data_IF_389776845497
#
_entry.id   IF_389776845497
#
_cell.length_a   1.000
_cell.length_b   1.000
_cell.length_c   1.000
_cell.angle_alpha   90.00
_cell.angle_beta   90.00
_cell.angle_gamma   90.00
#
_symmetry.space_group_name_H-M   'P 1'
#
loop_
_entity.id
_entity.type
_entity.pdbx_description
1 polymer ?
#
# COMPACT_ATOMS: atom_id res chain seq x y z
N UNK A 1 -40.77 -1.00 30.89
CA UNK A 1 -40.06 -1.69 31.48
C UNK A 1 -39.35 -2.85 30.74
N UNK A 2 -38.22 -2.65 30.18
CA UNK A 2 -37.11 -2.31 29.94
C UNK A 2 -36.22 -1.74 28.38
N UNK A 3 -35.53 -1.33 28.81
CA UNK A 3 -34.26 -0.54 27.85
C UNK A 3 -33.62 -1.40 27.06
N UNK A 4 -33.02 -1.39 25.84
CA UNK A 4 -32.05 -1.28 24.97
C UNK A 4 -31.47 -0.60 24.02
N UNK A 5 -30.75 0.41 24.48
CA UNK A 5 -30.06 1.10 23.64
C UNK A 5 -28.63 0.83 22.67
N UNK A 6 -28.51 1.03 21.98
CA UNK A 6 -27.25 0.48 20.77
C UNK A 6 -27.07 1.28 19.76
N UNK A 7 -25.41 1.77 20.40
CA UNK A 7 -25.17 2.81 19.15
C UNK A 7 -25.57 3.09 17.69
N UNK A 8 -25.85 4.25 17.16
CA UNK A 8 -26.48 4.98 16.28
C UNK A 8 -24.91 5.58 15.80
N UNK A 9 -24.05 4.94 14.92
CA UNK A 9 -22.68 5.39 14.21
C UNK A 9 -23.66 6.57 13.41
N UNK A 10 -23.79 8.28 13.65
CA UNK A 10 -24.05 9.11 12.81
C UNK A 10 -22.87 9.79 12.04
N UNK A 11 -22.78 9.49 10.42
CA UNK A 11 -22.20 9.65 9.55
C UNK A 11 -22.66 10.39 8.85
N UNK A 12 -22.56 11.96 9.08
CA UNK A 12 -23.19 12.87 7.97
C UNK A 12 -22.50 13.13 6.81
N UNK A 13 -23.34 12.09 6.24
CA UNK A 13 -22.91 12.27 4.65
C UNK A 13 -23.68 12.83 3.74
N UNK A 14 -23.62 14.06 3.60
CA UNK A 14 -24.36 15.82 2.73
C UNK A 14 -23.82 14.80 1.12
N UNK A 15 -24.65 14.04 0.60
CA UNK A 15 -24.88 13.41 -1.06
C UNK A 15 -25.71 14.00 -1.60
N UNK A 16 -25.08 14.35 -2.96
CA UNK A 16 -25.84 14.76 -4.42
C UNK A 16 -26.47 13.63 -4.95
N UNK A 17 -27.43 13.96 -5.66
CA UNK A 17 -28.26 12.99 -6.55
C UNK A 17 -28.09 13.57 -7.77
N UNK A 18 -27.64 12.48 -8.76
CA UNK A 18 -27.42 12.79 -10.31
C UNK A 18 -28.92 12.22 -10.80
N UNK A 19 -29.45 12.95 -11.71
CA UNK A 19 -30.48 12.91 -12.59
C UNK A 19 -29.90 12.60 -13.89
N UNK A 20 -30.14 11.31 -14.64
CA UNK A 20 -29.82 10.75 -15.80
C UNK A 20 -31.40 10.81 -16.62
N UNK A 21 -31.17 11.94 -17.44
CA UNK A 21 -32.20 11.78 -18.81
C UNK A 21 -31.26 11.50 -19.98
N UNK A 22 -31.56 10.75 -20.32
CA UNK A 22 -31.08 10.10 -21.80
C UNK A 22 -31.19 8.86 -22.56
N UNK A 23 -32.62 8.97 -22.93
CA UNK A 23 -33.36 7.71 -24.10
C UNK A 23 -33.06 8.77 -25.53
N UNK A 24 -33.08 8.68 -26.62
CA UNK A 24 -33.92 7.45 -27.32
C UNK A 24 -33.28 6.52 -27.98
N UNK A 25 -33.81 4.83 -28.08
CA UNK A 25 -33.59 4.34 -29.10
C UNK A 25 -32.45 3.77 -30.21
N UNK A 26 -32.04 2.80 -30.02
CA UNK A 26 -31.13 1.77 -30.70
C UNK A 26 -31.45 0.47 -30.59
N UNK A 27 -32.23 -0.94 -31.56
CA UNK A 27 -32.93 -2.30 -31.09
C UNK A 27 -31.53 -2.62 -31.27
N UNK A 28 -31.09 -3.61 -30.32
CA UNK A 28 -29.74 -4.33 -30.75
C UNK A 28 -30.68 -5.75 -30.44
N UNK A 29 -30.50 -6.47 -31.13
CA UNK A 29 -31.21 -8.16 -31.54
C UNK A 29 -30.48 -8.46 -30.50
N UNK A 30 -30.87 -9.63 -30.43
CA UNK A 30 -30.67 -11.21 -29.58
C UNK A 30 -29.43 -11.62 -30.21
N UNK A 31 -28.33 -12.26 -28.83
CA UNK A 31 -27.78 -13.31 -28.83
C UNK A 31 -28.29 -14.48 -27.67
N UNK A 32 -28.42 -15.75 -28.06
CA UNK A 32 -28.79 -16.84 -26.84
C UNK A 32 -28.10 -17.27 -26.16
N UNK A 33 -28.40 -17.97 -24.70
CA UNK A 33 -28.02 -18.13 -23.51
C UNK A 33 -26.91 -19.23 -23.66
N UNK A 34 -26.10 -19.37 -22.73
CA UNK A 34 -25.05 -20.42 -23.23
C UNK A 34 -25.45 -20.93 -21.43
N UNK A 35 -26.31 -21.99 -21.68
CA UNK A 35 -26.55 -23.11 -20.70
C UNK A 35 -25.39 -24.13 -19.81
N UNK A 36 -25.36 -23.86 -19.01
CA UNK A 36 -24.41 -24.95 -17.86
C UNK A 36 -25.06 -24.99 -16.28
N UNK A 37 -25.60 -26.18 -16.62
CA UNK A 37 -25.77 -26.61 -15.25
C UNK A 37 -24.84 -27.28 -14.38
N UNK A 38 -24.95 -27.39 -13.20
CA UNK A 38 -24.29 -28.07 -12.41
C UNK A 38 -25.28 -27.97 -11.18
N UNK A 39 -25.83 -29.63 -10.50
CA UNK A 39 -26.40 -29.86 -9.43
C UNK A 39 -25.73 -29.66 -8.09
N UNK A 40 -26.52 -29.17 -7.41
CA UNK A 40 -26.59 -29.49 -6.01
C UNK A 40 -26.67 -30.53 -4.91
N UNK A 41 -25.81 -30.37 -4.19
CA UNK A 41 -26.01 -31.81 -3.43
C UNK A 41 -25.58 -30.95 -1.91
N UNK A 42 -25.70 -31.41 -0.52
CA UNK A 42 -26.13 -30.45 0.46
C UNK A 42 -25.29 -30.14 1.86
N UNK A 43 -26.02 -29.20 2.36
CA UNK A 43 -25.27 -29.02 3.96
C UNK A 43 -25.63 -30.17 4.85
N UNK A 44 -24.60 -31.04 5.65
CA UNK A 44 -24.85 -31.01 6.81
C UNK A 44 -24.26 -30.79 7.94
N UNK A 45 -24.65 -30.27 9.14
CA UNK A 45 -24.89 -29.85 10.38
C UNK A 45 -24.03 -30.63 10.97
N UNK A 46 -23.13 -30.56 11.90
CA UNK A 46 -23.58 -29.88 13.81
C UNK A 46 -22.21 -29.66 14.54
N UNK A 47 -22.05 -28.97 15.56
CA UNK A 47 -21.48 -28.86 17.24
C UNK A 47 -20.18 -29.31 17.18
N UNK A 48 -19.85 -29.10 18.21
CA UNK A 48 -19.38 -28.91 19.47
C UNK A 48 -18.92 -27.99 20.46
N UNK A 49 -19.06 -27.49 21.31
CA UNK A 49 -18.30 -26.47 22.29
C UNK A 49 -17.43 -26.66 23.28
N UNK A 50 -16.47 -25.92 23.79
CA UNK A 50 -16.12 -25.79 25.12
C UNK A 50 -15.06 -24.53 25.16
N UNK A 51 -15.55 -24.35 26.13
CA UNK A 51 -15.11 -23.65 27.08
C UNK A 51 -13.75 -23.73 27.86
N UNK A 52 -13.21 -22.81 27.82
CA UNK A 52 -12.49 -22.15 29.58
C UNK A 52 -12.03 -20.69 29.15
N UNK A 53 -12.27 -20.32 30.02
CA UNK A 53 -11.93 -18.87 31.03
C UNK A 53 -10.70 -19.14 32.20
N UNK A 54 -9.83 -18.41 32.58
CA UNK A 54 -9.13 -18.41 33.60
C UNK A 54 -7.88 -16.87 33.63
N UNK A 55 -8.36 -16.53 34.68
CA UNK A 55 -8.21 -14.89 35.03
C UNK A 55 -6.79 -15.03 35.69
N UNK A 56 -6.35 -13.85 36.44
CA UNK A 56 -5.59 -13.44 37.32
C UNK A 56 -3.85 -13.77 37.20
N UNK A 57 -3.17 -12.78 37.57
CA UNK A 57 -2.98 -11.80 38.17
C UNK A 57 -2.01 -10.78 38.45
N UNK A 58 -2.11 -9.51 38.80
CA UNK A 58 -1.06 -8.55 39.33
C UNK A 58 -0.03 -8.89 40.12
N UNK A 59 1.51 -7.99 39.57
CA UNK A 59 2.53 -7.59 40.72
C UNK A 59 3.06 -6.39 39.83
N UNK A 60 3.38 -5.41 40.55
CA UNK A 60 3.78 -4.36 40.49
C UNK A 60 4.86 -4.37 41.44
N UNK A 61 6.26 -4.49 41.55
CA UNK A 61 7.10 -3.88 42.25
C UNK A 61 7.81 -2.73 42.26
N UNK A 62 8.16 -1.50 43.22
CA UNK A 62 8.96 -0.69 42.66
C UNK A 62 10.22 -0.38 44.00
N UNK A 63 10.89 0.33 43.54
CA UNK A 63 12.26 0.89 44.78
C UNK A 63 13.22 0.28 45.06
N UNK A 64 14.56 1.07 44.58
CA UNK A 64 15.15 1.80 44.88
C UNK A 64 16.41 1.18 45.65
N UNK A 65 17.36 1.59 45.22
CA UNK A 65 18.17 2.79 46.10
C UNK A 65 19.83 2.98 45.12
N UNK A 66 20.27 4.52 45.33
CA UNK A 66 21.28 5.55 45.53
C UNK A 66 22.63 4.80 45.86
N UNK A 67 23.44 5.91 45.12
CA UNK A 67 24.93 6.20 45.62
C UNK A 67 26.21 5.27 45.29
N UNK A 68 27.39 6.08 45.16
CA UNK A 68 27.99 7.07 44.31
C UNK A 68 29.65 7.06 44.42
N UNK A 69 30.25 7.63 43.73
CA UNK A 69 31.70 8.21 43.80
C UNK A 69 32.54 7.55 42.80
N UNK A 70 32.79 8.40 42.17
CA UNK A 70 34.54 8.77 41.62
C UNK A 70 35.59 7.94 41.63
N UNK A 71 35.95 7.64 40.70
CA UNK A 71 37.32 7.06 40.45
C UNK A 71 38.18 7.23 39.53
N UNK A 72 38.78 8.33 39.39
CA UNK A 72 39.69 8.85 38.42
C UNK A 72 41.26 7.83 37.97
N UNK A 73 41.80 7.24 37.03
CA UNK A 73 43.14 7.06 36.55
C UNK A 73 43.27 6.40 35.30
N UNK A 74 43.90 7.60 34.90
CA UNK A 74 44.77 7.37 33.72
C UNK A 74 45.34 6.14 33.43
N UNK A 75 45.86 5.52 32.52
CA UNK A 75 47.35 4.68 31.68
C UNK A 75 47.05 4.43 30.42
N UNK A 76 47.65 5.40 29.72
CA UNK A 76 47.92 5.35 28.40
C UNK A 76 48.57 3.47 27.69
N UNK A 77 48.03 2.96 27.72
CA UNK A 77 48.58 1.87 26.62
C UNK A 77 48.72 1.90 24.75
N UNK A 78 49.69 1.83 24.02
CA UNK A 78 50.10 1.73 23.32
C UNK A 78 49.00 0.94 22.14
N UNK A 79 49.00 1.54 20.82
CA UNK A 79 48.14 0.71 19.79
C UNK A 79 49.61 0.05 19.32
N UNK A 80 49.00 -1.29 19.53
CA UNK A 80 49.38 -2.56 18.66
C UNK A 80 48.36 -2.09 16.92
N UNK A 81 48.83 -2.18 16.06
CA UNK A 81 48.84 -1.96 14.78
C UNK A 81 48.89 -3.49 14.13
N UNK A 82 48.31 -4.21 14.67
CA UNK A 82 48.12 -5.97 13.48
C UNK A 82 47.47 -5.38 12.53
N UNK A 83 48.10 -5.33 11.29
CA UNK A 83 46.88 -5.02 9.98
C UNK A 83 46.42 -6.53 9.81
N UNK A 84 45.05 -6.57 9.87
CA UNK A 84 44.40 -8.38 9.53
C UNK A 84 44.47 -8.16 8.27
N UNK A 85 45.26 -8.70 7.52
CA UNK A 85 45.31 -8.98 5.82
C UNK A 85 44.05 -9.77 5.74
N UNK A 86 42.84 -9.54 5.44
CA UNK A 86 41.85 -10.53 4.99
C UNK A 86 42.60 -10.91 3.58
N UNK A 87 42.20 -12.15 3.71
CA UNK A 87 42.12 -12.82 2.26
C UNK A 87 41.14 -12.39 1.60
N UNK A 88 40.90 -11.51 0.77
CA UNK A 88 39.77 -11.63 0.14
C UNK A 88 39.56 -13.07 -0.59
N UNK A 89 38.60 -13.67 -0.40
CA UNK A 89 38.43 -14.69 -0.95
C UNK A 89 37.53 -14.33 -2.54
N UNK A 90 38.36 -14.77 -3.41
CA UNK A 90 37.51 -14.60 -5.02
C UNK A 90 36.28 -14.66 -4.91
N UNK A 91 35.33 -13.87 -5.14
CA UNK A 91 34.01 -14.14 -5.00
C UNK A 91 33.42 -15.91 -6.16
N UNK A 92 32.69 -16.74 -6.08
CA UNK A 92 32.52 -17.66 -7.29
C UNK A 92 31.98 -16.79 -8.35
N UNK A 93 33.04 -17.03 -9.56
CA UNK A 93 32.48 -16.59 -10.99
C UNK A 93 31.17 -17.16 -11.54
N UNK A 94 29.83 -18.59 -10.29
CA UNK A 94 28.97 -18.60 -10.76
C UNK A 94 28.43 -19.03 -9.89
N UNK A 95 26.99 -18.71 -9.93
CA UNK A 95 25.83 -19.36 -9.26
C UNK A 95 25.58 -20.67 -9.89
N UNK A 96 25.76 -22.43 -8.98
CA UNK A 96 25.58 -23.67 -9.18
C UNK A 96 24.84 -23.97 -8.02
N UNK A 97 23.18 -24.24 -8.78
CA UNK A 97 22.36 -25.13 -7.87
C UNK A 97 21.97 -26.44 -8.84
N UNK A 98 21.75 -27.69 -7.49
CA UNK A 98 21.76 -29.04 -7.91
C UNK A 98 20.49 -29.63 -7.45
N UNK A 99 20.42 -30.43 -7.36
CA UNK A 99 19.59 -31.24 -6.36
C UNK A 99 20.05 -32.09 -5.16
N UNK A 100 21.83 -32.10 -5.25
CA UNK A 100 22.87 -32.51 -4.75
C UNK A 100 23.10 -31.64 -3.39
N UNK A 101 23.03 -30.44 -3.93
CA UNK A 101 23.51 -29.51 -3.06
C UNK A 101 22.28 -28.20 -2.55
N UNK A 102 21.04 -28.83 -3.19
CA UNK A 102 20.01 -27.57 -2.87
C UNK A 102 19.85 -27.60 -1.48
N UNK A 103 20.22 -28.05 -0.69
CA UNK A 103 19.91 -28.39 1.11
C UNK A 103 20.74 -27.68 1.82
N UNK A 104 22.26 -26.85 1.11
CA UNK A 104 23.03 -25.96 1.27
C UNK A 104 22.33 -24.39 1.40
N UNK A 105 21.22 -24.22 0.15
CA UNK A 105 20.81 -23.17 -0.63
C UNK A 105 19.57 -22.54 0.98
N UNK A 106 19.59 -21.80 1.00
CA UNK A 106 17.95 -20.90 1.48
C UNK A 106 17.68 -20.17 0.69
N UNK A 107 15.84 -20.19 0.62
CA UNK A 107 15.34 -19.49 -0.05
C UNK A 107 14.87 -17.83 0.95
N UNK A 108 14.85 -16.88 0.63
CA UNK A 108 15.04 -16.02 1.70
C UNK A 108 14.35 -14.67 1.31
N UNK A 109 12.99 -14.65 2.01
CA UNK A 109 12.35 -13.42 2.02
C UNK A 109 11.72 -12.35 3.15
N UNK A 110 11.65 -10.83 2.62
CA UNK A 110 11.55 -10.12 3.62
C UNK A 110 10.76 -10.55 5.06
N UNK A 111 11.24 -10.36 5.91
CA UNK A 111 9.75 -10.67 7.46
C UNK A 111 8.72 -9.85 7.24
N UNK A 112 9.14 -8.42 7.17
CA UNK A 112 8.00 -7.44 7.17
C UNK A 112 7.44 -7.57 5.58
N UNK A 113 7.80 -8.71 4.71
CA UNK A 113 6.79 -8.62 3.94
C UNK A 113 5.10 -8.70 3.36
N UNK A 114 4.44 -8.14 2.53
CA UNK A 114 3.41 -8.40 2.61
C UNK A 114 2.66 -10.20 2.22
N UNK A 115 1.73 -9.94 2.65
CA UNK A 115 0.61 -11.17 2.04
C UNK A 115 0.98 -11.92 0.52
N UNK A 116 0.66 -10.78 -0.92
CA UNK A 116 1.08 -11.01 -1.73
C UNK A 116 2.78 -11.24 -1.61
N UNK A 117 3.95 -10.97 -0.92
CA UNK A 117 5.32 -11.21 -0.91
C UNK A 117 5.39 -12.77 -0.17
N UNK A 118 4.67 -12.98 0.50
CA UNK A 118 4.62 -14.69 1.14
C UNK A 118 4.36 -15.49 0.15
N UNK A 119 3.27 -15.09 -0.76
CA UNK A 119 2.81 -15.92 -1.83
C UNK A 119 3.65 -16.36 -2.84
N UNK A 120 4.00 -15.48 -3.34
CA UNK A 120 5.42 -15.38 -4.18
C UNK A 120 6.33 -16.34 -3.78
N UNK A 121 6.64 -15.66 -2.61
CA UNK A 121 8.27 -16.73 -2.05
C UNK A 121 7.60 -18.21 -1.62
N UNK A 122 6.59 -18.76 -1.20
CA UNK A 122 5.99 -19.91 -1.37
C UNK A 122 5.87 -20.74 -2.70
N UNK A 123 5.08 -19.96 -3.56
CA UNK A 123 5.29 -20.33 -5.45
C UNK A 123 6.32 -20.69 -5.64
N UNK A 124 7.35 -19.80 -5.68
CA UNK A 124 8.77 -20.20 -6.60
C UNK A 124 9.50 -21.05 -5.56
N UNK A 125 8.93 -21.34 -4.19
CA UNK A 125 9.26 -22.53 -3.44
C UNK A 125 8.83 -23.52 -4.27
N UNK A 126 7.43 -23.90 -3.90
CA UNK A 126 7.06 -25.38 -4.68
C UNK A 126 7.72 -25.12 -6.28
N UNK A 127 7.64 -24.02 -6.72
CA UNK A 127 8.27 -24.68 -8.30
C UNK A 127 9.71 -24.98 -8.31
N UNK A 128 10.45 -24.50 -7.04
CA UNK A 128 11.99 -25.22 -7.06
C UNK A 128 11.43 -27.00 -6.62
N UNK A 129 11.13 -27.44 -5.57
CA UNK A 129 10.53 -28.38 -4.97
C UNK A 129 9.58 -29.33 -6.26
N UNK A 130 9.06 -29.03 -6.84
CA UNK A 130 8.36 -29.67 -8.34
C UNK A 130 9.51 -30.39 -8.90
N UNK A 131 10.85 -29.44 -8.84
CA UNK A 131 12.05 -30.09 -9.79
C UNK A 131 13.14 -30.55 -9.27
N UNK A 132 13.04 -30.80 -8.18
CA UNK A 132 13.85 -31.64 -6.99
C UNK A 132 14.88 -30.76 -6.26
N UNK A 133 14.80 -29.53 -6.27
CA UNK A 133 15.41 -28.67 -5.60
C UNK A 133 14.56 -28.30 -4.14
N UNK A 134 15.12 -29.27 -3.24
CA UNK A 134 14.81 -28.86 -1.78
C UNK A 134 15.34 -27.97 -1.16
N UNK A 135 14.48 -26.59 -1.24
CA UNK A 135 15.54 -25.64 -0.54
C UNK A 135 14.70 -24.98 0.74
N UNK A 136 15.03 -24.50 1.79
CA UNK A 136 14.25 -24.03 2.96
C UNK A 136 13.72 -22.68 2.70
N UNK A 137 12.82 -22.48 2.81
CA UNK A 137 12.49 -21.12 2.93
C UNK A 137 11.92 -20.54 4.08
N UNK A 138 12.84 -18.93 4.10
CA UNK A 138 13.17 -19.27 5.41
C UNK A 138 13.09 -17.07 5.15
N UNK A 139 12.89 -16.14 6.43
CA UNK A 139 12.74 -15.04 6.48
C UNK A 139 14.27 -14.28 6.32
N UNK A 140 14.33 -13.15 5.93
CA UNK A 140 15.43 -12.24 6.62
C UNK A 140 15.71 -12.04 8.04
N UNK A 141 14.70 -12.51 8.85
CA UNK A 141 15.19 -12.03 10.22
C UNK A 141 16.74 -12.40 10.67
N UNK A 142 17.09 -11.53 11.53
CA UNK A 142 18.20 -11.76 12.48
C UNK A 142 18.43 -11.28 13.62
N UNK A 143 18.68 -11.91 14.56
CA UNK A 143 18.47 -11.87 15.74
C UNK A 143 19.21 -10.02 16.63
N UNK A 144 18.85 -9.74 17.38
CA UNK A 144 19.37 -8.13 17.97
C UNK A 144 20.69 -8.60 18.32
N UNK A 145 21.84 -7.91 17.96
CA UNK A 145 23.27 -8.28 18.07
C UNK A 145 24.15 -8.77 17.34
N UNK A 146 23.59 -9.92 16.42
CA UNK A 146 23.98 -10.62 15.19
C UNK A 146 24.15 -9.58 13.89
N UNK A 147 25.46 -10.09 13.11
CA UNK A 147 25.64 -9.97 12.06
C UNK A 147 24.64 -10.45 11.25
N UNK A 148 24.15 -9.86 9.85
CA UNK A 148 23.40 -9.97 8.98
C UNK A 148 24.56 -10.79 8.22
N UNK A 149 23.96 -12.05 7.50
CA UNK A 149 24.83 -13.20 7.04
C UNK A 149 24.93 -12.23 5.36
N UNK A 150 26.21 -12.27 5.38
CA UNK A 150 26.75 -11.92 3.93
C UNK A 150 27.23 -12.93 3.05
N UNK A 151 27.41 -13.35 1.68
CA UNK A 151 27.64 -14.37 1.01
C UNK A 151 27.48 -16.56 1.00
N UNK A 152 26.08 -16.42 2.00
CA UNK A 152 25.88 -17.39 2.51
C UNK A 152 24.77 -18.03 1.37
N UNK A 153 25.28 -19.18 0.96
CA UNK A 153 24.43 -19.48 -0.35
C UNK A 153 22.72 -19.22 -0.12
N UNK A 154 22.44 -18.74 -1.28
CA UNK A 154 20.94 -18.41 -0.55
C UNK A 154 20.11 -17.63 -2.11
N UNK A 155 19.00 -17.69 -2.11
CA UNK A 155 18.48 -17.14 -3.42
C UNK A 155 17.49 -16.47 -2.44
N UNK A 156 17.43 -15.06 -2.71
CA UNK A 156 17.02 -13.52 -2.37
C UNK A 156 15.67 -13.11 -2.72
N UNK A 157 14.42 -12.79 -2.07
CA UNK A 157 13.49 -12.57 -3.07
C UNK A 157 13.05 -11.26 -2.63
N UNK A 158 12.83 -10.54 -3.51
CA UNK A 158 12.03 -9.16 -2.63
C UNK A 158 13.37 -8.24 -2.27
N UNK A 159 12.85 -7.29 -1.42
CA UNK A 159 13.63 -5.92 -0.48
C UNK A 159 14.14 -6.90 0.86
N UNK A 160 14.99 -7.73 0.62
CA UNK A 160 15.71 -8.35 2.15
C UNK A 160 16.60 -7.42 2.36
N UNK A 161 17.08 -7.85 4.01
CA UNK A 161 17.92 -7.14 4.52
C UNK A 161 19.08 -7.26 4.43
N UNK A 162 19.14 -8.56 3.15
CA UNK A 162 21.13 -8.74 2.61
C UNK A 162 21.42 -7.74 1.89
N UNK A 163 22.67 -7.22 1.72
CA UNK A 163 23.27 -5.94 0.72
C UNK A 163 22.95 -6.49 -0.51
N UNK A 164 23.15 -7.63 -1.14
CA UNK A 164 22.82 -7.59 -2.11
C UNK A 164 21.58 -7.50 -3.21
N UNK A 165 20.23 -7.68 -1.93
CA UNK A 165 19.33 -7.27 -2.23
C UNK A 165 18.98 -5.96 -2.11
N UNK A 166 19.84 -5.45 -1.42
CA UNK A 166 18.94 -3.68 -1.30
C UNK A 166 19.98 -3.31 -2.42
N UNK A 167 21.25 -3.61 -2.38
CA UNK A 167 22.10 -2.62 -4.04
C UNK A 167 20.68 -3.26 -5.27
N UNK A 168 20.14 -4.33 -5.33
CA UNK A 168 19.14 -4.12 -7.01
C UNK A 168 18.39 -3.29 -6.23
N UNK A 169 17.75 -3.27 -5.24
CA UNK A 169 16.21 -2.69 -5.17
C UNK A 169 16.36 -1.35 -5.38
N UNK A 170 17.24 -0.84 -4.65
CA UNK A 170 17.17 0.86 -4.42
C UNK A 170 17.42 1.75 -5.61
N UNK A 171 17.56 0.43 -6.76
CA UNK A 171 17.99 1.33 -8.39
C UNK A 171 16.28 0.72 -9.04
N UNK A 172 15.34 0.06 -8.82
CA UNK A 172 14.25 0.05 -8.93
C UNK A 172 13.21 0.84 -9.00
N UNK A 173 12.35 1.74 -10.08
CA UNK A 173 11.19 1.95 -9.44
C UNK A 173 10.46 0.88 -9.77
N UNK A 174 8.62 1.39 -9.41
CA UNK A 174 7.98 0.33 -8.79
C UNK A 174 7.47 -0.98 -9.72
N UNK A 175 7.68 -0.78 -11.04
CA UNK A 175 6.88 -1.76 -12.90
C UNK A 175 8.59 -2.03 -12.86
N UNK A 176 10.06 -2.39 -12.16
CA UNK A 176 11.37 -2.47 -13.16
C UNK A 176 11.61 -3.80 -12.14
N UNK A 177 12.10 -4.96 -12.59
CA UNK A 177 12.89 -5.88 -11.66
C UNK A 177 14.05 -5.93 -12.47
N UNK A 178 14.93 -7.28 -11.22
CA UNK A 178 15.97 -7.71 -11.93
C UNK A 178 16.05 -8.95 -11.27
N UNK A 179 16.60 -9.82 -11.92
CA UNK A 179 17.94 -11.33 -11.48
C UNK A 179 18.91 -10.97 -11.37
N UNK A 180 19.81 -11.03 -10.59
CA UNK A 180 21.00 -11.36 -11.07
C UNK A 180 21.73 -11.93 -10.03
N UNK A 181 23.24 -12.42 -9.99
CA UNK A 181 23.93 -13.17 -9.23
C UNK A 181 25.28 -12.70 -8.98
N UNK A 182 25.37 -12.90 -7.70
CA UNK A 182 26.60 -12.22 -6.73
C UNK A 182 27.49 -13.37 -5.83
N UNK A 183 28.39 -14.43 -6.30
CA UNK A 183 28.94 -15.45 -5.66
C UNK A 183 28.36 -16.59 -5.57
N UNK A 184 27.47 -16.84 -4.36
CA UNK A 184 26.81 -17.67 -4.02
C UNK A 184 25.18 -17.78 -3.93
N UNK A 185 25.08 -16.22 -4.00
CA UNK A 185 23.93 -15.58 -4.28
C UNK A 185 22.62 -15.36 -5.37
N UNK A 186 22.09 -15.53 -5.41
CA UNK A 186 20.99 -15.09 -6.72
C UNK A 186 19.93 -14.33 -6.04
N UNK A 187 19.95 -13.22 -6.68
CA UNK A 187 18.28 -12.27 -6.19
C UNK A 187 17.44 -12.21 -7.33
N UNK A 188 16.54 -12.13 -6.92
CA UNK A 188 14.86 -12.03 -8.11
C UNK A 188 13.92 -11.42 -7.36
N UNK A 189 14.38 -9.76 -7.22
CA UNK A 189 13.65 -8.51 -6.80
C UNK A 189 13.26 -7.48 -7.68
N UNK A 190 11.99 -7.48 -7.41
CA UNK A 190 11.09 -5.87 -8.41
C UNK A 190 11.05 -4.94 -7.07
N UNK A 191 11.03 -3.63 -8.04
CA UNK A 191 10.47 -2.63 -7.29
C UNK A 191 9.30 -2.40 -6.34
N UNK A 192 8.54 -3.73 -6.84
CA UNK A 192 7.05 -3.65 -6.06
C UNK A 192 6.95 -5.08 -5.62
N UNK A 193 5.88 -5.92 -5.27
CA UNK A 193 5.40 -7.27 -4.64
C UNK A 193 5.42 -7.50 -6.49
N UNK A 194 4.44 -6.57 -6.93
CA UNK A 194 3.58 -7.66 -8.67
C UNK A 194 4.89 -7.33 -9.48
N UNK A 195 5.79 -6.26 -9.62
CA UNK A 195 7.02 -6.52 -10.04
C UNK A 195 7.98 -7.85 -9.76
N UNK A 196 8.22 -8.15 -8.71
CA UNK A 196 8.84 -9.14 -7.61
C UNK A 196 8.14 -10.65 -8.40
N UNK A 197 6.41 -10.39 -8.40
CA UNK A 197 5.94 -11.66 -8.77
C UNK A 197 6.39 -12.04 -10.84
N UNK A 198 6.04 -10.51 -11.44
CA UNK A 198 6.74 -10.90 -12.38
C UNK A 198 8.39 -11.39 -13.00
N UNK A 199 9.20 -11.50 -11.99
CA UNK A 199 10.31 -11.21 -11.74
C UNK A 199 10.48 -13.03 -11.69
N UNK A 200 9.49 -13.06 -10.84
CA UNK A 200 9.57 -15.00 -10.09
C UNK A 200 9.28 -15.43 -11.55
N UNK A 201 7.68 -15.22 -12.09
CA UNK A 201 7.31 -15.52 -13.30
C UNK A 201 8.43 -16.20 -14.25
N UNK A 202 8.95 -14.46 -14.80
CA UNK A 202 9.61 -15.22 -15.47
C UNK A 202 11.24 -16.34 -15.49
N UNK A 203 11.30 -16.22 -14.00
CA UNK A 203 12.39 -17.40 -13.72
C UNK A 203 11.71 -18.71 -14.03
N UNK A 204 10.68 -18.58 -13.15
CA UNK A 204 10.37 -20.20 -13.50
C UNK A 204 10.24 -20.36 -14.71
N UNK A 205 9.56 -19.79 -15.56
CA UNK A 205 9.22 -20.24 -16.77
C UNK A 205 10.86 -20.22 -17.78
N UNK A 206 11.63 -19.36 -17.42
CA UNK A 206 12.96 -19.90 -18.30
C UNK A 206 13.91 -20.58 -17.99
N UNK A 207 13.48 -21.00 -16.70
CA UNK A 207 14.69 -21.53 -16.16
C UNK A 207 14.42 -22.86 -15.13
N UNK A 208 13.16 -22.97 -14.93
CA UNK A 208 12.73 -24.31 -14.11
C UNK A 208 11.67 -24.84 -15.08
N UNK A 209 11.42 -24.27 -16.05
CA UNK A 209 10.67 -24.99 -17.18
C UNK A 209 11.38 -26.83 -17.66
N UNK A 210 10.62 -27.51 -18.12
CA UNK A 210 11.53 -28.60 -18.17
C UNK A 210 11.94 -29.21 -17.15
N UNK A 211 12.62 -30.75 -17.54
CA UNK A 211 13.50 -31.57 -15.87
C UNK A 211 14.95 -30.99 -16.09
N UNK A 212 15.38 -30.22 -15.29
CA UNK A 212 16.58 -29.18 -15.21
C UNK A 212 17.55 -30.33 -14.23
N UNK A 213 18.31 -30.62 -14.37
CA UNK A 213 19.32 -31.33 -13.30
C UNK A 213 20.43 -30.01 -12.43
N UNK A 214 20.31 -29.18 -12.92
CA UNK A 214 21.26 -28.06 -12.33
C UNK A 214 20.75 -26.64 -13.07
N UNK A 215 21.08 -25.86 -12.52
CA UNK A 215 20.90 -24.26 -12.59
C UNK A 215 22.36 -23.58 -12.65
N UNK A 216 22.88 -23.31 -13.44
CA UNK A 216 24.47 -22.67 -13.62
C UNK A 216 24.39 -21.14 -14.36
N UNK A 217 24.76 -19.94 -13.41
CA UNK A 217 24.86 -18.84 -13.61
C UNK A 217 25.80 -17.85 -13.51
N UNK A 218 26.42 -17.34 -14.37
CA UNK A 218 27.32 -16.39 -14.70
C UNK A 218 27.01 -15.58 -13.47
N UNK A 219 28.14 -14.79 -13.20
CA UNK A 219 27.95 -13.53 -11.89
C UNK A 219 27.61 -12.13 -12.84
N UNK A 220 26.74 -11.31 -12.36
CA UNK A 220 26.26 -10.59 -13.21
C UNK A 220 24.15 -10.52 -13.56
N UNK A 221 24.01 -9.62 -14.31
CA UNK A 221 23.08 -8.99 -13.79
C UNK A 221 22.32 -10.55 -15.05
N UNK A 222 21.01 -11.61 -15.03
CA UNK A 222 20.76 -12.45 -15.79
C UNK A 222 19.83 -11.85 -16.45
N UNK A 223 18.85 -11.06 -16.15
CA UNK A 223 18.03 -10.05 -16.70
C UNK A 223 17.69 -9.00 -15.86
N UNK A 224 17.63 -8.13 -16.50
CA UNK A 224 16.67 -6.81 -15.98
C UNK A 224 15.64 -6.48 -16.73
N UNK A 225 14.09 -5.96 -16.03
CA UNK A 225 13.26 -4.99 -16.99
C UNK A 225 12.88 -3.87 -16.48
N UNK A 226 13.16 -3.04 -17.27
CA UNK A 226 12.46 -1.46 -16.84
C UNK A 226 10.98 -2.25 -17.09
N UNK A 227 9.85 -0.95 -16.19
CA UNK A 227 8.91 -0.61 -16.38
C UNK A 227 8.47 0.23 -17.50
N UNK A 228 7.16 0.37 -17.84
CA UNK A 228 6.38 1.63 -18.52
C UNK A 228 6.46 2.39 -17.35
N UNK A 229 6.43 4.36 -17.72
CA UNK A 229 5.96 5.26 -17.14
C UNK A 229 5.88 6.03 -18.24
N UNK A 230 4.79 6.63 -17.51
CA UNK A 230 4.18 7.76 -18.55
C UNK A 230 5.42 9.01 -18.36
N UNK A 231 6.00 9.20 -17.60
CA UNK A 231 6.86 10.21 -16.98
C UNK A 231 8.27 10.02 -16.78
N UNK A 232 9.03 10.34 -17.71
CA UNK A 232 10.68 9.84 -17.38
C UNK A 232 11.08 10.46 -16.07
N UNK A 233 10.90 11.73 -16.07
CA UNK A 233 11.45 12.63 -15.19
C UNK A 233 10.41 13.42 -14.36
N UNK A 234 10.26 13.60 -13.20
CA UNK A 234 9.07 14.00 -12.75
C UNK A 234 9.70 15.36 -11.49
N UNK A 235 10.16 16.68 -11.78
CA UNK A 235 9.95 17.15 -10.73
C UNK A 235 9.02 18.30 -10.53
N UNK A 236 8.87 18.56 -8.73
CA UNK A 236 7.86 19.25 -8.05
C UNK A 236 8.83 20.92 -7.64
N UNK A 237 8.51 21.64 -7.71
CA UNK A 237 9.39 22.96 -7.76
C UNK A 237 10.50 22.88 -7.84
N UNK A 238 10.85 22.42 -9.62
CA UNK A 238 12.66 21.99 -9.73
C UNK A 238 13.41 21.12 -9.26
N UNK A 239 13.09 20.22 -7.94
CA UNK A 239 14.18 18.91 -7.30
C UNK A 239 13.26 17.68 -7.66
N UNK A 240 14.08 16.65 -7.94
CA UNK A 240 13.38 15.30 -8.37
C UNK A 240 12.11 14.84 -7.27
N UNK A 241 11.44 14.58 -8.03
CA UNK A 241 10.55 13.79 -6.84
C UNK A 241 11.23 12.88 -5.90
N UNK A 242 11.94 12.03 -6.42
CA UNK A 242 12.46 10.76 -5.48
C UNK A 242 12.83 11.65 -4.24
N UNK A 243 13.23 12.83 -4.46
CA UNK A 243 13.93 13.51 -2.84
C UNK A 243 12.59 13.57 -1.84
N UNK A 244 11.44 13.78 -2.42
CA UNK A 244 10.87 14.11 -1.41
C UNK A 244 10.26 13.49 -0.89
N UNK A 245 9.65 13.47 0.75
CA UNK A 245 8.68 12.54 1.43
C UNK A 245 7.47 13.47 1.66
N UNK A 246 6.25 12.22 1.90
CA UNK A 246 5.50 13.27 2.09
C UNK A 246 4.78 13.18 3.52
N UNK A 247 4.42 14.47 4.52
CA UNK A 247 4.58 14.78 5.72
C UNK A 247 3.22 14.60 6.28
N UNK A 248 3.04 13.96 7.17
CA UNK A 248 1.60 14.10 7.47
C UNK A 248 1.77 14.69 9.22
N UNK A 249 0.75 15.54 10.16
CA UNK A 249 0.70 15.68 11.00
C UNK A 249 0.44 14.67 11.66
N UNK A 250 0.45 14.65 13.25
CA UNK A 250 0.86 13.49 14.36
C UNK A 250 -0.59 14.58 15.51
N UNK A 251 -1.58 13.32 15.54
CA UNK A 251 -2.42 12.08 14.83
C UNK A 251 -2.61 13.25 13.44
N UNK A 252 -2.90 11.92 12.79
CA UNK A 252 -3.08 12.09 11.21
C UNK A 252 -4.83 11.36 11.68
N UNK A 253 -5.61 12.08 10.91
CA UNK A 253 -7.43 11.71 10.54
C UNK A 253 -7.04 10.96 9.20
N UNK A 254 -7.84 10.14 8.81
CA UNK A 254 -8.83 9.20 7.74
C UNK A 254 -8.04 9.99 6.08
N UNK A 255 -8.72 10.97 6.00
CA UNK A 255 -8.91 12.21 5.11
C UNK A 255 -6.87 12.50 4.78
N UNK A 256 -6.58 13.05 5.81
CA UNK A 256 -4.75 12.99 5.49
C UNK A 256 -4.27 11.69 4.71
N UNK A 257 -4.74 10.61 5.95
CA UNK A 257 -3.72 9.02 5.01
C UNK A 257 -4.46 9.20 3.94
N UNK A 258 -5.23 8.98 3.84
CA UNK A 258 -5.76 9.00 2.24
C UNK A 258 -5.05 9.92 0.86
N UNK A 259 -5.17 10.84 1.52
CA UNK A 259 -4.77 11.85 1.09
C UNK A 259 -2.83 12.08 0.46
N UNK A 260 -2.37 11.54 1.44
CA UNK A 260 -1.04 11.11 1.43
C UNK A 260 -0.67 9.95 0.29
N UNK A 261 -1.61 8.79 0.84
CA UNK A 261 -1.60 7.58 -0.33
C UNK A 261 -1.86 8.13 -1.49
N UNK A 262 -2.88 8.92 -1.96
CA UNK A 262 -3.04 9.34 -3.11
C UNK A 262 -2.37 10.10 -4.02
N UNK A 263 -1.34 10.91 -3.39
CA UNK A 263 0.11 11.45 -3.71
C UNK A 263 1.38 9.98 -4.27
N UNK A 264 1.06 9.40 -3.36
CA UNK A 264 2.12 8.47 -3.24
C UNK A 264 2.00 7.70 -4.84
N UNK A 265 0.87 7.34 -4.86
CA UNK A 265 0.16 6.02 -5.48
C UNK A 265 0.18 6.91 -7.11
N UNK A 266 0.09 7.95 -7.34
CA UNK A 266 -0.25 8.52 -8.50
C UNK A 266 1.15 8.88 -9.00
N UNK A 267 1.76 9.12 -7.89
CA UNK A 267 3.70 9.90 -8.28
C UNK A 267 4.05 8.05 -8.59
N UNK A 268 3.93 7.07 -7.95
CA UNK A 268 4.42 5.85 -8.30
C UNK A 268 3.46 4.97 -9.72
N UNK A 269 2.88 6.02 -10.12
CA UNK A 269 1.70 5.17 -10.94
C UNK A 269 2.20 5.57 -12.59
N UNK A 270 3.10 7.16 -12.08
CA UNK A 270 3.09 7.77 -13.92
C UNK A 270 4.34 7.83 -13.85
N UNK A 271 5.35 8.05 -12.86
CA UNK A 271 6.76 8.05 -12.70
C UNK A 271 7.54 6.69 -12.29
N UNK A 272 7.10 5.96 -11.68
CA UNK A 272 7.63 4.85 -11.09
C UNK A 272 8.37 5.19 -9.51
N UNK A 273 8.17 6.23 -9.07
CA UNK A 273 8.47 6.72 -7.51
C UNK A 273 7.82 6.68 -7.11
N UNK A 274 7.81 5.91 -6.03
CA UNK A 274 7.58 5.71 -4.78
C UNK A 274 8.00 6.84 -3.68
N UNK A 275 6.96 7.60 -3.40
CA UNK A 275 7.58 8.52 -2.13
C UNK A 275 6.87 7.77 -0.75
N UNK A 276 8.21 8.11 0.50
CA UNK A 276 7.80 7.67 1.61
C UNK A 276 6.45 8.49 2.14
N UNK A 277 5.59 7.89 3.24
CA UNK A 277 4.83 8.79 3.49
C UNK A 277 5.76 8.77 5.38
N UNK A 278 5.82 9.76 6.15
CA UNK A 278 6.25 9.98 7.72
C UNK A 278 5.56 10.86 8.07
N UNK A 279 5.52 10.71 9.65
CA UNK A 279 4.97 11.55 10.29
C UNK A 279 5.53 13.31 10.58
N UNK A 280 5.22 14.02 10.74
CA UNK A 280 5.99 15.45 11.00
C UNK A 280 7.16 14.86 11.89
N UNK A 281 6.86 13.98 13.25
CA UNK A 281 7.90 14.31 13.96
C UNK A 281 9.27 13.25 13.75
N UNK A 282 9.05 12.16 12.65
CA UNK A 282 9.91 11.61 12.13
C UNK A 282 10.73 11.52 10.35
N UNK A 283 10.23 12.93 10.24
CA UNK A 283 10.33 13.67 8.94
C UNK A 283 12.01 13.62 8.95
N UNK A 284 12.66 13.39 8.18
CA UNK A 284 14.21 13.48 7.60
C UNK A 284 14.82 14.84 7.17
N UNK A 285 14.15 15.45 7.08
CA UNK A 285 14.70 16.88 7.06
C UNK A 285 14.61 16.97 5.23
N UNK A 286 14.44 16.32 4.47
CA UNK A 286 14.90 16.09 3.03
C UNK A 286 13.82 16.99 2.55
N UNK A 287 13.11 16.92 1.08
CA UNK A 287 12.62 17.82 0.10
C UNK A 287 11.01 17.58 1.13
N UNK A 288 9.82 18.26 1.43
CA UNK A 288 9.04 17.86 1.79
C UNK A 288 7.37 18.09 0.76
N UNK A 289 6.64 17.49 0.78
CA UNK A 289 5.14 17.37 0.59
C UNK A 289 4.40 17.65 2.22
N UNK A 290 4.11 18.52 2.64
CA UNK A 290 3.66 18.81 4.21
C UNK A 290 2.12 18.77 3.93
N UNK A 291 1.50 17.71 4.51
CA UNK A 291 -0.31 17.61 4.26
C UNK A 291 -0.47 18.63 5.41
N UNK A 292 -0.60 20.03 5.79
CA UNK A 292 -1.29 21.12 6.79
C UNK A 292 -2.73 20.95 6.70
N UNK A 293 -3.61 19.59 6.98
CA UNK A 293 -5.29 19.81 7.12
C UNK A 293 -5.65 20.32 8.68
N UNK A 294 -4.62 20.86 9.50
CA UNK A 294 -5.20 21.35 10.41
C UNK A 294 -5.01 22.98 10.31
N UNK A 295 -5.21 23.61 9.94
CA UNK A 295 -4.90 25.53 9.14
C UNK A 295 -6.01 26.07 9.66
N UNK A 296 -6.35 26.21 11.07
CA UNK A 296 -7.33 27.21 11.55
C UNK A 296 -7.56 28.63 11.00
N UNK A 297 -6.45 29.10 9.83
CA UNK A 297 -7.06 30.46 9.19
C UNK A 297 -7.37 30.33 7.55
N UNK A 298 -7.76 28.92 7.37
CA UNK A 298 -8.53 28.71 5.95
C UNK A 298 -10.08 28.29 6.33
N UNK A 299 -11.25 28.79 6.01
CA UNK A 299 -12.35 28.30 5.99
C UNK A 299 -12.57 26.98 5.42
N UNK A 300 -13.98 26.29 5.39
CA UNK A 300 -14.09 24.71 4.95
C UNK A 300 -14.26 24.45 3.44
N UNK A 301 -14.43 25.83 2.26
CA UNK A 301 -13.72 25.61 1.08
C UNK A 301 -12.82 26.03 0.33
N UNK A 302 -11.68 26.74 1.37
CA UNK A 302 -10.20 26.85 1.26
C UNK A 302 -8.99 25.75 1.23
N UNK A 303 -8.06 26.10 0.55
CA UNK A 303 -6.69 25.50 0.80
C UNK A 303 -5.70 26.45 -0.56
N UNK A 304 -4.74 26.32 0.63
CA UNK A 304 -3.24 26.85 -0.20
C UNK A 304 -2.07 25.97 -0.43
N UNK A 305 -1.73 26.22 -1.70
CA UNK A 305 -0.33 25.78 -1.67
C UNK A 305 0.71 26.73 -1.80
N UNK A 306 1.72 26.38 -0.83
CA UNK A 306 2.62 26.97 0.17
C UNK A 306 4.28 26.47 -0.57
N UNK A 307 5.53 27.30 -0.93
CA UNK A 307 6.61 26.91 -1.15
C UNK A 307 7.20 27.04 0.66
N UNK A 308 7.81 26.33 1.35
CA UNK A 308 8.55 26.25 2.37
C UNK A 308 9.64 25.98 2.30
N UNK A 309 10.73 26.52 2.82
CA UNK A 309 12.39 26.41 2.87
C UNK A 309 12.63 24.98 2.65
N UNK A 310 11.60 23.87 3.31
CA UNK A 310 11.93 22.24 2.87
C UNK A 310 11.56 21.84 1.95
N UNK A 311 10.28 22.47 1.25
CA UNK A 311 9.82 22.02 -0.52
C UNK A 311 8.32 23.03 -0.33
N UNK A 312 7.66 21.77 -0.58
CA UNK A 312 6.43 22.56 -0.64
C UNK A 312 5.22 21.98 0.34
N UNK A 313 4.03 22.69 0.69
CA UNK A 313 2.93 22.74 1.59
C UNK A 313 2.07 23.19 1.45
N UNK A 314 1.00 21.36 1.27
CA UNK A 314 -0.29 21.78 0.74
C UNK A 314 -1.29 22.31 2.63
N UNK A 315 -1.45 23.57 2.47
CA UNK A 315 -2.31 24.23 3.43
C UNK A 315 -3.97 23.93 3.28
N UNK A 316 -4.60 22.99 4.19
CA UNK A 316 -6.63 22.74 3.52
C UNK A 316 -7.07 22.74 5.00
N UNK A 317 -8.47 22.42 5.13
CA UNK A 317 -8.97 21.65 5.88
C UNK A 317 -9.10 20.49 6.02
N UNK A 318 -10.04 19.38 6.88
CA UNK A 318 -10.08 18.19 6.78
C UNK A 318 -11.31 18.01 5.51
N UNK A 319 -12.35 19.03 5.05
CA UNK A 319 -12.76 19.33 3.89
C UNK A 319 -12.26 19.38 2.68
N UNK A 320 -11.25 20.31 2.45
CA UNK A 320 -10.92 20.57 1.51
C UNK A 320 -9.22 20.14 0.86
N UNK A 321 -9.02 19.14 1.48
CA UNK A 321 -7.04 17.88 1.66
C UNK A 321 -7.29 17.54 -0.06
N UNK A 322 -8.27 16.65 -0.05
CA UNK A 322 -8.32 15.53 -0.83
C UNK A 322 -8.55 16.84 -2.28
N UNK A 323 -8.86 17.69 -2.27
CA UNK A 323 -9.73 18.35 -3.40
C UNK A 323 -8.34 19.51 -3.87
N UNK A 324 -7.52 19.37 -3.15
CA UNK A 324 -6.12 20.40 -3.14
C UNK A 324 -5.25 19.49 -3.49
N UNK A 325 -5.00 18.10 -2.98
CA UNK A 325 -4.01 16.83 -3.49
C UNK A 325 -4.72 16.20 -4.76
N UNK A 326 -5.43 16.26 -4.38
CA UNK A 326 -6.63 15.70 -6.88
C UNK A 326 -5.88 17.20 -7.61
N UNK A 327 -5.84 18.41 -7.12
CA UNK A 327 -5.61 19.27 -8.08
C UNK A 327 -4.35 19.52 -8.27
N UNK A 328 -3.55 19.34 -7.16
CA UNK A 328 -1.89 18.89 -7.73
C UNK A 328 -1.56 17.85 -8.43
N UNK A 329 -2.03 17.09 -8.07
CA UNK A 329 -1.73 15.74 -8.73
C UNK A 329 -2.62 15.16 -10.30
N UNK A 330 -3.58 16.33 -10.63
CA UNK A 330 -4.52 15.99 -11.64
C UNK A 330 -3.33 16.01 -12.86
N UNK A 331 -2.56 17.18 -13.11
CA UNK A 331 -1.41 17.60 -14.06
C UNK A 331 -0.99 15.92 -14.18
N UNK A 332 -0.42 15.18 -13.69
CA UNK A 332 0.03 13.50 -13.79
C UNK A 332 -0.75 12.72 -14.76
N UNK A 333 -1.85 13.10 -14.52
CA UNK A 333 -3.14 12.20 -15.34
C UNK A 333 -2.92 12.61 -16.76
N UNK A 334 -2.73 13.99 -17.24
CA UNK A 334 -2.65 14.09 -18.66
C UNK A 334 -1.58 14.32 -19.00
N UNK A 335 -0.15 13.75 -18.30
CA UNK A 335 1.33 13.75 -19.28
C UNK A 335 1.60 12.99 -20.49
N UNK A 336 2.10 13.23 -21.34
CA UNK A 336 2.37 11.94 -22.76
C UNK A 336 3.27 11.25 -22.07
N UNK A 337 2.99 9.92 -23.09
CA UNK A 337 4.41 9.03 -22.87
C UNK A 337 5.73 9.68 -22.69
N UNK A 338 6.77 9.11 -21.81
CA UNK A 338 8.17 9.37 -21.54
C UNK A 338 8.37 11.41 -21.87
N UNK A 339 7.60 11.98 -21.08
CA UNK A 339 7.17 13.11 -20.72
C UNK A 339 7.95 13.60 -20.13
N UNK A 340 8.99 14.70 -19.69
CA UNK A 340 9.52 15.21 -18.66
C UNK A 340 8.54 16.35 -17.88
N UNK A 341 8.53 16.55 -16.57
CA UNK A 341 7.41 17.18 -16.43
C UNK A 341 7.78 17.51 -14.87
N UNK A 342 8.03 18.91 -14.92
CA UNK A 342 8.43 19.98 -13.73
C UNK A 342 6.43 20.24 -13.27
N UNK A 343 6.23 20.04 -11.93
CA UNK A 343 4.88 20.58 -11.19
C UNK A 343 5.30 21.69 -10.35
N UNK A 344 4.90 23.00 -11.00
CA UNK A 344 5.35 23.73 -10.58
C UNK A 344 3.70 24.65 -9.97
N UNK A 345 3.18 24.12 -8.55
CA UNK A 345 1.74 24.53 -8.50
C UNK A 345 1.56 26.12 -7.99
N UNK A 346 0.82 26.81 -8.64
CA UNK A 346 0.56 27.81 -8.46
C UNK A 346 0.29 28.63 -6.74
N UNK A 347 1.28 28.96 -6.64
CA UNK A 347 1.41 29.53 -5.10
C UNK A 347 -0.01 30.48 -4.92
N UNK A 348 -0.58 30.11 -3.59
CA UNK A 348 -1.17 31.54 -3.29
C UNK A 348 -1.69 31.12 -1.75
N UNK A 349 -1.75 32.34 -0.94
CA UNK A 349 -1.85 32.41 0.12
C UNK A 349 -3.63 31.38 0.44
N UNK A 350 -4.45 31.53 -0.51
CA UNK A 350 -5.98 30.86 -0.59
C UNK A 350 -6.34 31.08 -1.89
N UNK A 351 -6.98 29.62 -2.23
CA UNK A 351 -7.72 28.85 -3.47
C UNK A 351 -9.08 28.62 -2.65
N UNK A 352 -10.01 29.08 -3.35
CA UNK A 352 -11.42 28.90 -3.01
C UNK A 352 -12.45 27.75 -3.87
N UNK A 353 -12.54 26.44 -2.95
CA UNK A 353 -13.21 25.65 -4.30
C UNK A 353 -14.66 25.88 -4.50
N UNK A 354 -14.92 25.98 -5.65
CA UNK A 354 -16.54 26.18 -6.41
C UNK A 354 -17.40 24.58 -5.06
N UNK A 355 -18.19 25.53 -4.15
CA UNK A 355 -18.90 24.38 -4.07
C UNK A 355 -20.05 24.15 -5.07
N UNK A 356 -20.29 22.83 -5.56
CA UNK A 356 -20.69 22.64 -6.57
C UNK A 356 -22.37 22.94 -6.12
N UNK A 357 -22.73 24.03 -6.54
CA UNK A 357 -24.40 24.28 -6.21
C UNK A 357 -25.71 23.29 -6.95
N UNK A 358 -25.95 22.59 -6.53
CA UNK A 358 -26.96 21.58 -7.10
C UNK A 358 -28.35 22.03 -7.06
N UNK A 359 -29.06 22.28 -8.38
CA UNK A 359 -30.54 23.09 -7.62
C UNK A 359 -30.97 21.65 -6.97
N UNK A 360 -31.74 21.81 -6.25
CA UNK A 360 -32.91 20.85 -5.83
C UNK A 360 -33.56 20.56 -6.63
N UNK A 361 -33.34 19.47 -7.79
CA UNK A 361 -34.76 19.15 -8.08
C UNK A 361 -36.30 19.47 -7.81
N UNK A 362 -37.15 19.70 -8.20
CA UNK A 362 -38.14 20.36 -7.51
C UNK A 362 -38.99 19.42 -6.69
N UNK A 363 -39.05 17.70 -6.74
CA UNK A 363 -39.49 16.68 -6.17
C UNK A 363 -38.69 17.09 -4.58
N UNK A 364 -37.71 17.96 -4.35
CA UNK A 364 -37.31 17.75 -2.98
C UNK A 364 -36.75 19.22 -2.66
N UNK A 365 -38.17 20.39 -3.17
CA UNK A 365 -38.05 21.42 -2.44
C UNK A 365 -38.69 21.27 -1.46
N UNK A 366 -38.09 22.23 -0.39
CA UNK A 366 -39.22 22.04 0.89
C UNK A 366 -38.61 20.96 1.79
N UNK A 367 -37.99 19.97 1.33
CA UNK A 367 -37.61 19.08 1.98
C UNK A 367 -36.10 18.98 2.69
N UNK A 368 -36.14 18.06 3.69
CA UNK A 368 -34.44 17.88 4.18
C UNK A 368 -33.99 16.37 4.25
N UNK A 369 -33.44 16.40 2.87
CA UNK A 369 -32.73 14.86 2.32
C UNK A 369 -31.36 14.34 3.59
N UNK A 370 -31.61 13.31 3.75
CA UNK A 370 -30.17 12.77 4.89
C UNK A 370 -30.58 11.66 4.21
N UNK A 371 -29.16 10.96 3.47
CA UNK A 371 -28.40 10.13 3.24
C UNK A 371 -27.98 9.17 4.21
N UNK A 372 -28.79 7.60 4.12
CA UNK A 372 -28.41 6.74 5.29
C UNK A 372 -28.13 5.48 4.71
N UNK A 373 -26.59 4.94 5.38
CA UNK A 373 -26.09 3.68 4.87
C UNK A 373 -26.81 2.40 6.09
N UNK A 374 -27.85 1.93 5.65
CA UNK A 374 -27.81 0.56 6.00
C UNK A 374 -27.14 -0.49 5.86
N UNK A 375 -26.28 -1.25 6.31
CA UNK A 375 -25.29 -1.91 6.38
C UNK A 375 -26.14 -3.33 6.35
N UNK A 376 -26.74 -2.97 7.76
CA UNK A 376 -27.76 -4.50 8.04
C UNK A 376 -28.57 -5.09 6.92
N UNK A 377 -29.34 -4.33 5.70
CA UNK A 377 -29.97 -4.39 5.05
C UNK A 377 -29.47 -4.39 3.63
N UNK A 378 -27.72 -3.92 3.67
CA UNK A 378 -27.46 -3.89 2.44
C UNK A 378 -28.60 -2.52 1.40
N UNK A 379 -28.77 -1.72 2.15
CA UNK A 379 -29.73 -0.39 1.71
C UNK A 379 -28.86 0.87 2.02
N UNK A 380 -28.93 1.40 1.00
CA UNK A 380 -28.84 3.60 1.01
C UNK A 380 -29.68 3.55 0.54
N UNK A 381 -30.50 4.91 1.86
CA UNK A 381 -31.98 5.45 1.84
C UNK A 381 -31.34 6.66 1.93
N UNK A 382 -32.51 8.01 1.20
CA UNK A 382 -32.69 9.59 1.56
C UNK A 382 -33.67 9.73 2.02
N UNK A 383 -33.93 9.93 3.23
CA UNK A 383 -34.87 10.58 3.92
C UNK A 383 -35.50 11.91 3.87
N UNK A 384 -36.60 12.35 4.12
CA UNK A 384 -36.89 13.28 4.29
C UNK A 384 -37.41 13.65 6.16
N UNK A 385 -35.85 14.39 6.19
CA UNK A 385 -36.00 14.78 8.03
C UNK A 385 -37.44 15.82 8.26
N UNK A 386 -37.80 16.65 7.10
CA UNK A 386 -38.83 17.69 7.69
C UNK A 386 -40.50 17.00 7.13
N UNK A 387 -40.37 15.09 7.37
CA UNK A 387 -41.57 14.46 6.99
C UNK A 387 -42.08 14.44 8.47
N UNK A 388 -43.53 14.38 8.44
CA UNK A 388 -44.33 14.22 9.98
C UNK A 388 -43.80 13.07 10.82
N UNK A 389 -43.29 11.86 10.39
CA UNK A 389 -42.70 10.75 10.89
C UNK A 389 -41.23 10.24 10.08
N UNK A 390 -40.39 10.82 10.51
CA UNK A 390 -38.72 10.74 9.64
C UNK A 390 -38.43 9.23 9.58
N UNK A 391 -39.09 8.42 10.70
CA UNK A 391 -38.45 7.10 10.66
C UNK A 391 -39.12 6.05 9.55
N UNK A 392 -40.72 6.80 9.11
CA UNK A 392 -41.63 5.47 8.34
C UNK A 392 -41.04 5.45 6.76
N UNK A 393 -41.49 4.61 6.08
CA UNK A 393 -41.43 4.34 4.83
C UNK A 393 -42.00 5.60 3.77
N UNK A 394 -42.78 6.15 4.57
CA UNK A 394 -43.66 7.27 3.52
C UNK A 394 -42.09 8.55 3.92
N UNK A 395 -41.46 8.33 4.47
CA UNK A 395 -40.46 9.22 4.63
C UNK A 395 -39.03 9.11 3.86
N UNK A 396 -39.26 7.84 3.06
CA UNK A 396 -37.95 7.97 2.31
C UNK A 396 -38.52 8.52 0.84
N UNK A 397 -37.37 9.19 0.70
CA UNK A 397 -37.19 10.00 -1.27
C UNK A 397 -36.81 8.64 -2.07
N UNK A 398 -35.44 8.46 -1.93
CA UNK A 398 -34.89 7.34 -2.73
C UNK A 398 -34.19 6.06 -1.98
N UNK A 399 -34.14 5.34 -2.35
CA UNK A 399 -33.43 3.89 -1.78
C UNK A 399 -32.80 3.45 -3.36
N UNK A 400 -31.98 2.51 -2.83
CA UNK A 400 -30.88 1.70 -3.48
C UNK A 400 -30.20 0.56 -2.49
N UNK A 401 -30.30 -0.23 -3.30
CA UNK A 401 -29.58 -1.65 -2.55
C UNK A 401 -28.67 -2.19 -4.20
N UNK A 402 -27.24 -2.89 -3.19
CA UNK A 402 -26.63 -3.70 -4.25
C UNK A 402 -27.31 -4.85 -5.20
N UNK A 403 -27.10 -4.84 -6.69
CA UNK A 403 -27.44 -6.10 -7.05
C UNK A 403 -26.83 -6.69 -8.05
N UNK A 404 -26.36 -7.49 -8.53
CA UNK A 404 -25.34 -7.99 -9.55
C UNK A 404 -25.48 -7.73 -10.58
N UNK A 405 -26.98 -6.72 -11.42
CA UNK A 405 -27.27 -5.56 -12.45
C UNK A 405 -26.09 -4.48 -12.36
N UNK A 406 -25.85 -4.01 -11.11
CA UNK A 406 -25.12 -2.83 -10.93
C UNK A 406 -23.65 -3.04 -10.32
N UNK A 407 -23.22 -4.51 -10.70
CA UNK A 407 -21.51 -4.79 -10.81
C UNK A 407 -21.34 -5.49 -9.55
N UNK A 408 -22.31 -6.21 -8.62
CA UNK A 408 -21.74 -6.58 -7.59
C UNK A 408 -21.98 -7.68 -7.06
N UNK A 409 -21.21 -8.88 -7.32
CA UNK A 409 -20.88 -10.04 -6.83
C UNK A 409 -20.74 -10.46 -5.84
N UNK A 410 -21.89 -12.00 -5.57
CA UNK A 410 -21.62 -12.73 -4.54
C UNK A 410 -20.71 -12.95 -3.62
N UNK A 411 -19.19 -12.68 -4.05
CA UNK A 411 -17.82 -12.84 -3.31
C UNK A 411 -17.51 -12.06 -2.49
N UNK A 412 -17.95 -10.64 -2.03
CA UNK A 412 -17.82 -9.62 -1.45
C UNK A 412 -18.79 -9.03 -0.48
N UNK A 413 -19.56 -9.71 0.42
CA UNK A 413 -20.78 -9.87 1.09
C UNK A 413 -21.04 -8.30 0.94
N UNK A 414 -21.58 -7.96 -0.46
CA UNK A 414 -22.77 -6.93 -0.84
C UNK A 414 -22.60 -5.29 0.52
N UNK A 415 -20.94 -5.12 0.82
CA UNK A 415 -21.36 -4.07 1.77
C UNK A 415 -21.29 -2.92 1.55
N UNK A 416 -22.11 -1.80 1.65
CA UNK A 416 -22.26 -0.21 1.42
C UNK A 416 -20.49 0.49 1.30
N UNK A 417 -19.94 -0.20 2.20
CA UNK A 417 -18.66 0.49 2.53
C UNK A 417 -18.13 0.97 0.97
N UNK A 418 -18.20 -0.20 0.24
CA UNK A 418 -17.95 0.80 -1.32
C UNK A 418 -18.72 0.70 -1.97
N UNK A 419 -20.12 1.57 -1.53
CA UNK A 419 -20.93 2.38 -2.52
C UNK A 419 -20.05 3.70 -2.15
N UNK A 420 -19.45 3.99 -3.65
CA UNK A 420 -18.55 4.96 -4.47
C UNK A 420 -20.01 5.76 -4.80
N UNK A 421 -20.92 6.73 -4.25
CA UNK A 421 -20.72 7.76 -4.77
C UNK A 421 -20.45 8.84 -6.11
#
# INVERSE_FOLDING_TARGET
>A
MKRFIAFLSVILLIIPLVSCKGEPQGTLDSLPPITQNSEAVPEDTTEESKESAETSSVAQTSADTTESETGTSDTAQTAESTADTAEETEKPSHFMLTSANAAEFSLIRPIKGSADMISISKSLEASFKEKGFNLDLKTDYVSSGNKIPENEPSILIGETNRSLSVKYYESLKVNDYVIAVEGNQLVIVGGSDAATQAAVEFFTEKYLSGNKASLIFPAGVIKSQTGSYKISDLTLCGKSISEYEIVIPRPANAACNYAASLISQRVAATSGHVIKVVSENVATGKAQIYLNYKNSSLNDTEYAFKQTANGFEISATKRTLIRAVRELTDVLTTAKERETLDVTPKLSETFTMELPSYSLPSSLNGKVPIGLCDQKNNKAVVIDLSAKAPTADSAIIWEWTPSSSNGFTNGFKNRIDDLKL
#
